data_IF_088859112342
#
_entry.id   IF_088859112342
#
_cell.length_a   1.000
_cell.length_b   1.000
_cell.length_c   1.000
_cell.angle_alpha   90.00
_cell.angle_beta   90.00
_cell.angle_gamma   90.00
#
_symmetry.space_group_name_H-M   'P 1'
#
loop_
_entity.id
_entity.type
_entity.pdbx_description
1 polymer ?
#
# COMPACT_ATOMS: atom_id res chain seq x y z
N UNK A 1 -36.01 -1.42 -76.40
CA UNK A 1 -35.57 -2.94 -75.56
C UNK A 1 -34.52 -1.78 -74.66
N UNK A 2 -34.42 -1.38 -73.62
CA UNK A 2 -33.30 -0.81 -72.69
C UNK A 2 -32.93 -2.04 -71.61
N UNK A 3 -32.01 -2.83 -72.09
CA UNK A 3 -30.90 -3.67 -70.72
C UNK A 3 -30.39 -2.54 -69.50
N UNK A 4 -31.36 -2.82 -68.35
CA UNK A 4 -30.64 -2.71 -66.75
C UNK A 4 -29.70 -3.69 -66.52
N UNK A 5 -28.44 -2.74 -66.60
CA UNK A 5 -27.77 -3.73 -65.50
C UNK A 5 -27.79 -3.33 -64.10
N UNK A 6 -27.51 -4.30 -63.18
CA UNK A 6 -27.30 -4.59 -61.73
C UNK A 6 -26.77 -4.41 -61.38
N UNK A 7 -25.50 -3.49 -60.65
CA UNK A 7 -24.55 -3.49 -60.03
C UNK A 7 -24.49 -3.97 -58.57
N UNK A 8 -23.93 -5.10 -57.82
CA UNK A 8 -24.14 -5.75 -57.02
C UNK A 8 -22.99 -5.47 -55.99
N UNK A 9 -23.33 -4.25 -54.95
CA UNK A 9 -22.40 -3.75 -54.41
C UNK A 9 -22.26 -5.01 -53.42
N UNK A 10 -20.90 -5.71 -53.20
CA UNK A 10 -20.39 -6.56 -51.89
C UNK A 10 -19.77 -6.14 -51.31
N UNK A 11 -20.63 -5.54 -49.36
CA UNK A 11 -20.12 -5.54 -48.57
C UNK A 11 -19.37 -6.29 -47.41
N UNK A 12 -17.91 -6.44 -47.77
CA UNK A 12 -16.96 -6.77 -47.10
C UNK A 12 -16.83 -6.13 -45.30
N UNK A 13 -17.65 -7.02 -44.86
CA UNK A 13 -17.65 -7.21 -42.99
C UNK A 13 -16.27 -7.63 -42.54
N UNK A 14 -15.19 -6.92 -42.18
CA UNK A 14 -13.73 -7.26 -42.08
C UNK A 14 -14.48 -7.21 -40.10
N UNK A 15 -14.74 -8.47 -39.82
CA UNK A 15 -14.19 -9.12 -38.47
C UNK A 15 -13.09 -8.36 -37.41
N UNK A 16 -12.67 -7.70 -37.06
CA UNK A 16 -11.44 -7.26 -36.45
C UNK A 16 -11.36 -8.41 -35.42
N UNK A 17 -10.40 -9.77 -35.45
CA UNK A 17 -10.83 -10.23 -34.16
C UNK A 17 -9.19 -9.69 -33.09
N UNK A 18 -10.14 -9.26 -31.84
CA UNK A 18 -9.27 -8.66 -31.22
C UNK A 18 -8.84 -9.90 -30.27
N UNK A 19 -7.44 -9.83 -30.96
CA UNK A 19 -6.47 -11.44 -30.15
C UNK A 19 -6.06 -11.11 -28.88
N UNK A 20 -6.81 -12.04 -27.91
CA UNK A 20 -6.35 -11.82 -26.97
C UNK A 20 -5.00 -12.16 -26.40
N UNK A 21 -4.05 -10.97 -25.60
CA UNK A 21 -3.25 -10.95 -25.03
C UNK A 21 -2.65 -12.57 -24.72
N UNK A 22 -1.58 -13.61 -24.41
CA UNK A 22 -1.95 -14.35 -23.66
C UNK A 22 -1.57 -13.77 -22.36
N UNK A 23 -1.95 -14.48 -21.71
CA UNK A 23 -1.64 -14.32 -20.01
C UNK A 23 -0.59 -14.66 -19.40
N UNK A 24 0.13 -13.53 -18.64
CA UNK A 24 1.41 -12.64 -18.57
C UNK A 24 2.19 -14.35 -17.55
N UNK A 25 2.82 -14.94 -18.47
CA UNK A 25 3.84 -15.81 -17.61
C UNK A 25 4.16 -15.24 -16.12
N UNK A 26 3.97 -16.71 -15.58
CA UNK A 26 4.63 -16.40 -13.76
C UNK A 26 5.72 -16.01 -13.77
N UNK A 27 6.28 -15.06 -12.80
CA UNK A 27 7.31 -14.16 -12.98
C UNK A 27 8.13 -14.55 -11.62
N UNK A 28 9.52 -14.18 -10.81
CA UNK A 28 9.83 -14.43 -9.91
C UNK A 28 9.93 -12.80 -9.40
N UNK A 29 9.40 -12.05 -8.40
CA UNK A 29 9.17 -11.12 -7.91
C UNK A 29 10.39 -10.99 -6.57
N UNK A 30 11.63 -10.37 -6.98
CA UNK A 30 12.58 -10.18 -5.79
C UNK A 30 12.33 -8.48 -5.07
N UNK A 31 12.67 -8.72 -3.94
CA UNK A 31 12.52 -7.90 -2.88
C UNK A 31 13.73 -7.28 -1.94
N UNK A 32 14.81 -6.68 -2.00
CA UNK A 32 15.58 -6.16 -1.04
C UNK A 32 15.61 -5.19 -0.31
N UNK A 33 15.17 -5.93 1.42
CA UNK A 33 14.39 -4.94 2.54
C UNK A 33 15.42 -4.67 3.50
N UNK A 34 15.68 -3.80 4.21
CA UNK A 34 16.16 -3.56 5.71
C UNK A 34 14.95 -2.94 6.30
N UNK A 35 15.38 -3.32 7.51
CA UNK A 35 14.72 -2.80 8.91
C UNK A 35 15.83 -1.38 9.11
N UNK A 36 15.50 -0.43 9.18
CA UNK A 36 16.94 0.78 9.24
C UNK A 36 16.50 1.54 10.22
N UNK A 37 17.09 2.65 11.27
CA UNK A 37 16.96 3.32 12.70
C UNK A 37 16.73 4.78 11.11
N UNK A 38 15.76 5.40 11.89
CA UNK A 38 15.40 6.84 11.07
C UNK A 38 14.90 7.43 13.00
N UNK A 39 14.59 9.14 12.44
CA UNK A 39 14.30 9.80 13.10
C UNK A 39 13.13 10.30 12.42
N UNK A 40 11.85 10.12 12.69
CA UNK A 40 10.79 10.23 11.86
C UNK A 40 10.23 11.40 12.09
N UNK A 41 9.49 12.36 11.51
CA UNK A 41 8.61 13.58 11.99
C UNK A 41 7.12 13.25 10.96
N UNK A 42 6.58 13.30 12.03
CA UNK A 42 4.92 13.13 11.52
C UNK A 42 4.34 14.43 11.23
N UNK A 43 4.60 15.35 11.31
CA UNK A 43 4.43 16.92 10.94
C UNK A 43 5.31 17.93 10.38
N UNK A 44 5.70 17.66 9.24
CA UNK A 44 7.15 18.54 9.23
C UNK A 44 6.67 20.10 9.20
N UNK A 45 5.80 20.67 8.69
CA UNK A 45 4.88 21.65 8.26
C UNK A 45 4.60 22.45 10.21
N UNK A 46 4.67 21.58 11.21
CA UNK A 46 4.97 21.68 12.51
C UNK A 46 3.37 22.50 12.70
N UNK A 47 2.06 22.03 11.63
CA UNK A 47 0.64 22.53 12.32
C UNK A 47 -0.50 21.87 12.40
N UNK A 48 -1.02 21.61 12.99
CA UNK A 48 -2.38 21.21 12.71
C UNK A 48 -3.40 22.00 12.04
N UNK A 49 -3.73 21.28 10.87
CA UNK A 49 -4.92 21.92 9.88
C UNK A 49 -5.91 21.94 10.38
N UNK A 50 -6.76 21.37 11.36
CA UNK A 50 -8.00 21.55 12.08
C UNK A 50 -7.82 22.96 12.66
N UNK A 51 -7.19 23.23 13.74
CA UNK A 51 -7.36 24.49 14.20
C UNK A 51 -6.04 25.48 13.82
N UNK A 52 -4.98 25.34 13.07
CA UNK A 52 -4.11 26.10 12.84
C UNK A 52 -3.28 26.34 13.44
N UNK A 53 -3.05 25.56 14.82
CA UNK A 53 -2.42 26.00 16.19
C UNK A 53 -0.52 24.83 15.03
N UNK A 54 0.12 26.07 15.95
CA UNK A 54 1.42 25.12 15.68
C UNK A 54 1.63 24.16 16.94
N UNK A 55 2.50 22.72 16.23
CA UNK A 55 2.54 21.48 17.01
C UNK A 55 3.76 22.11 16.94
N UNK A 56 4.54 21.28 18.30
CA UNK A 56 5.68 21.09 19.14
C UNK A 56 6.49 20.02 18.20
N UNK A 57 7.98 20.55 18.23
CA UNK A 57 8.35 19.66 17.74
C UNK A 57 8.72 18.36 18.14
N UNK A 58 8.68 18.58 19.87
CA UNK A 58 9.02 17.33 20.42
C UNK A 58 8.05 16.40 20.94
N UNK A 59 6.77 16.34 19.97
CA UNK A 59 5.30 15.75 19.81
C UNK A 59 5.82 15.21 18.68
N UNK A 60 6.01 15.74 17.83
CA UNK A 60 5.99 15.19 15.89
C UNK A 60 7.23 14.57 15.92
N UNK A 61 8.27 14.47 16.30
CA UNK A 61 9.97 13.79 16.02
C UNK A 61 9.62 12.56 17.05
N UNK A 62 10.15 11.66 16.74
CA UNK A 62 10.62 10.36 17.36
C UNK A 62 12.00 9.36 16.40
N UNK A 63 12.25 9.05 16.93
CA UNK A 63 13.29 7.67 16.41
C UNK A 63 12.37 6.78 16.49
N UNK A 64 12.99 5.30 15.33
CA UNK A 64 11.93 4.63 15.31
C UNK A 64 12.91 3.75 14.08
N UNK A 65 12.34 2.75 13.89
CA UNK A 65 13.07 1.56 12.49
C UNK A 65 11.42 1.29 11.77
N UNK A 66 12.35 1.51 10.35
CA UNK A 66 11.30 1.44 9.43
C UNK A 66 12.06 0.29 8.26
N UNK A 67 10.90 0.02 7.51
CA UNK A 67 11.60 -0.87 6.33
C UNK A 67 12.16 0.14 5.09
N UNK A 68 12.91 -0.19 4.81
CA UNK A 68 13.70 0.40 3.61
C UNK A 68 13.93 -0.22 2.30
N UNK A 69 13.58 -0.12 1.38
CA UNK A 69 13.81 -0.61 0.25
C UNK A 69 15.58 -0.50 -0.19
N UNK A 70 16.19 -1.50 -0.89
CA UNK A 70 17.39 -1.65 -1.32
C UNK A 70 17.34 -1.80 -3.20
N UNK A 71 18.38 -1.83 -3.43
CA UNK A 71 18.80 -2.53 -5.20
C UNK A 71 19.72 -4.07 -3.69
N UNK A 72 19.80 -4.91 -4.98
CA UNK A 72 20.14 -5.90 -5.03
C UNK A 72 21.50 -6.04 -3.95
N UNK A 73 21.01 -7.11 -2.99
CA UNK A 73 22.34 -7.68 -2.06
C UNK A 73 22.76 -5.62 -0.85
N UNK A 74 21.40 -4.80 -0.64
CA UNK A 74 20.98 -4.26 -0.28
C UNK A 74 22.55 -2.95 -0.18
N UNK A 75 23.04 -2.51 -1.64
CA UNK A 75 23.74 -1.95 -1.82
C UNK A 75 23.30 -0.60 -1.48
N UNK A 76 22.56 0.14 -2.50
CA UNK A 76 21.98 1.21 -2.58
C UNK A 76 20.59 1.40 -1.78
N UNK A 77 20.18 2.23 -0.78
CA UNK A 77 18.89 2.53 -0.69
C UNK A 77 18.24 3.13 -2.08
N UNK A 78 16.33 2.71 -2.27
CA UNK A 78 15.63 2.99 -3.26
C UNK A 78 14.38 3.86 -2.02
N UNK A 79 13.93 4.88 -2.88
CA UNK A 79 12.72 4.71 -2.64
C UNK A 79 11.69 3.72 -2.48
N UNK A 80 10.90 3.87 -1.32
CA UNK A 80 9.93 2.73 -0.84
C UNK A 80 8.62 2.67 -1.98
N UNK A 81 8.30 3.83 -2.48
CA UNK A 81 7.17 3.74 -3.61
C UNK A 81 7.51 5.32 -4.18
N UNK A 82 7.34 4.98 -5.61
CA UNK A 82 7.22 6.08 -5.90
C UNK A 82 6.37 6.74 -6.71
N UNK A 83 4.97 5.94 -6.32
CA UNK A 83 3.66 6.48 -6.86
C UNK A 83 2.76 7.10 -5.41
N UNK A 84 2.98 6.34 -4.01
CA UNK A 84 2.26 7.19 -2.92
C UNK A 84 2.99 8.23 -2.49
N UNK A 85 2.65 9.17 -3.38
CA UNK A 85 2.72 11.20 -2.57
C UNK A 85 4.41 10.76 -2.31
N UNK A 86 4.29 11.91 -1.61
CA UNK A 86 5.74 12.23 -0.84
C UNK A 86 6.45 11.20 -0.09
N UNK A 87 5.88 10.23 0.56
CA UNK A 87 6.42 9.46 1.49
C UNK A 87 7.81 8.32 0.66
N UNK A 88 8.63 8.30 1.13
CA UNK A 88 9.81 7.88 1.37
C UNK A 88 10.08 6.52 2.09
N UNK A 89 9.91 6.72 2.91
CA UNK A 89 9.85 5.57 4.30
C UNK A 89 9.16 4.80 5.01
N UNK A 90 7.68 5.51 4.95
CA UNK A 90 6.60 5.16 6.22
C UNK A 90 5.64 5.13 4.87
N UNK A 91 4.53 4.30 4.35
CA UNK A 91 4.56 2.89 4.90
C UNK A 91 5.95 2.24 4.22
N UNK A 92 6.32 1.04 4.36
CA UNK A 92 7.40 0.39 4.08
C UNK A 92 7.19 0.14 1.89
N UNK A 93 7.89 -0.45 1.58
CA UNK A 93 8.19 -0.83 0.30
C UNK A 93 6.68 -1.46 -0.38
N UNK A 94 6.01 -0.91 -1.52
CA UNK A 94 4.68 -1.41 -2.01
C UNK A 94 5.46 -2.44 -3.10
N UNK A 95 5.13 -3.36 -2.52
CA UNK A 95 5.53 -5.05 -3.47
C UNK A 95 4.35 -5.23 -4.00
N UNK A 96 4.43 -5.12 -5.70
CA UNK A 96 3.59 -5.64 -6.68
C UNK A 96 3.98 -7.50 -7.25
N UNK A 97 3.12 -8.01 -7.24
CA UNK A 97 2.73 -9.31 -7.56
C UNK A 97 1.65 -9.58 -8.86
N UNK A 98 1.94 -10.80 -9.43
CA UNK A 98 0.56 -10.94 -10.33
C UNK A 98 0.57 -12.84 -9.70
N UNK A 99 -0.78 -12.91 -9.56
CA UNK A 99 -1.41 -14.32 -9.46
C UNK A 99 -0.66 -15.41 -10.45
N UNK A 100 0.03 -16.14 -9.63
CA UNK A 100 1.45 -17.20 -10.04
C UNK A 100 2.77 -16.46 -9.95
N UNK A 101 2.58 -15.44 -9.78
CA UNK A 101 3.89 -15.30 -9.25
C UNK A 101 4.74 -16.10 -7.97
N UNK A 102 5.86 -15.92 -7.65
CA UNK A 102 6.52 -16.39 -6.71
C UNK A 102 7.49 -14.68 -6.37
N UNK A 103 6.88 -14.53 -5.04
CA UNK A 103 8.11 -13.42 -4.45
C UNK A 103 8.35 -14.15 -3.64
N UNK A 104 9.79 -13.13 -3.50
CA UNK A 104 10.81 -13.87 -2.94
C UNK A 104 11.88 -12.50 -2.19
N UNK A 105 11.84 -12.65 -0.91
CA UNK A 105 11.96 -11.14 -0.05
C UNK A 105 13.01 -11.19 0.78
N UNK A 106 14.64 -10.61 0.65
CA UNK A 106 15.78 -10.67 1.01
C UNK A 106 15.68 -9.11 1.99
N UNK A 107 15.03 -9.98 3.16
CA UNK A 107 14.93 -8.94 4.43
C UNK A 107 16.61 -9.18 4.89
N UNK A 108 17.17 -8.13 5.98
CA UNK A 108 18.28 -7.89 7.07
C UNK A 108 17.69 -6.60 7.80
N UNK A 109 17.89 -7.21 9.19
CA UNK A 109 18.10 -6.23 10.00
C UNK A 109 19.39 -5.48 10.40
N UNK A 110 18.96 -4.03 9.94
CA UNK A 110 20.43 -2.87 9.84
C UNK A 110 20.38 -1.80 11.22
N UNK A 111 19.24 -2.46 12.04
CA UNK A 111 18.83 -1.81 13.49
C UNK A 111 20.42 -2.16 14.16
N UNK A 112 21.31 -1.23 14.10
CA UNK A 112 22.31 -1.13 15.50
C UNK A 112 21.80 -0.05 16.50
N UNK A 113 20.70 0.61 16.04
CA UNK A 113 20.78 1.48 17.41
C UNK A 113 19.73 1.36 18.35
N UNK A 114 18.13 -0.06 18.14
CA UNK A 114 17.63 -0.36 19.54
C UNK A 114 17.90 -1.92 19.54
N UNK A 115 19.13 -2.18 18.37
CA UNK A 115 19.82 -3.75 18.99
C UNK A 115 18.65 -4.87 18.99
N UNK A 116 17.50 -4.60 18.13
CA UNK A 116 16.09 -5.38 18.37
C UNK A 116 15.84 -6.79 17.44
N UNK A 117 15.52 -7.66 17.52
CA UNK A 117 15.32 -8.72 16.33
C UNK A 117 14.28 -8.16 15.88
N UNK A 118 14.10 -8.26 14.33
CA UNK A 118 12.86 -7.99 13.90
C UNK A 118 12.76 -8.91 11.99
N UNK A 119 11.56 -9.05 12.11
CA UNK A 119 11.20 -9.89 10.98
C UNK A 119 10.25 -9.17 9.73
N UNK A 120 9.76 -9.78 8.73
CA UNK A 120 8.07 -9.78 7.96
C UNK A 120 7.52 -10.62 7.75
N UNK A 121 6.06 -10.30 8.49
CA UNK A 121 4.61 -11.56 8.59
C UNK A 121 3.70 -11.07 7.14
N UNK A 122 3.51 -11.61 6.39
CA UNK A 122 2.94 -11.24 5.08
C UNK A 122 1.46 -11.93 5.59
N UNK A 123 0.74 -11.15 4.80
CA UNK A 123 -1.15 -11.74 4.72
C UNK A 123 -1.54 -11.66 3.36
N UNK A 124 -2.32 -12.72 3.10
CA UNK A 124 -2.73 -12.80 1.64
C UNK A 124 -2.14 -13.89 0.90
N UNK A 125 -0.88 -14.13 1.01
CA UNK A 125 0.01 -14.94 0.15
C UNK A 125 0.46 -16.41 0.71
N UNK A 126 0.71 -17.64 0.22
CA UNK A 126 1.01 -18.55 0.51
C UNK A 126 2.30 -18.74 1.10
N UNK A 127 2.79 -19.46 1.92
CA UNK A 127 4.64 -19.79 2.42
C UNK A 127 4.36 -21.21 3.13
N UNK A 128 5.63 -21.16 3.36
CA UNK A 128 5.84 -22.55 4.45
C UNK A 128 6.11 -21.86 5.69
N UNK A 129 6.40 -22.17 6.77
CA UNK A 129 6.32 -22.33 8.45
C UNK A 129 7.62 -21.07 7.96
N UNK A 130 9.01 -21.54 7.40
CA UNK A 130 10.08 -21.06 7.32
C UNK A 130 9.82 -19.51 6.99
N UNK A 131 8.93 -18.99 6.32
CA UNK A 131 8.70 -17.61 5.68
C UNK A 131 7.46 -16.99 6.10
N UNK A 132 7.44 -17.71 7.89
CA UNK A 132 5.96 -16.82 8.22
C UNK A 132 6.66 -15.46 9.01
N UNK A 133 7.23 -15.27 9.85
CA UNK A 133 7.95 -14.32 10.29
C UNK A 133 7.75 -14.13 11.42
N UNK A 134 6.88 -14.73 12.29
CA UNK A 134 6.38 -14.59 13.52
C UNK A 134 6.87 -15.00 14.39
N UNK A 135 6.91 -14.53 15.80
CA UNK A 135 8.17 -14.50 16.82
C UNK A 135 7.34 -15.10 17.95
N UNK A 136 7.04 -16.98 17.64
CA UNK A 136 6.39 -17.43 19.47
C UNK A 136 7.59 -18.25 20.16
N UNK A 137 7.89 -18.01 21.63
CA UNK A 137 9.41 -18.38 21.64
C UNK A 137 9.05 -20.36 21.49
N UNK A 138 9.94 -21.17 21.43
CA UNK A 138 9.77 -22.53 21.57
C UNK A 138 8.69 -23.05 20.08
N UNK A 139 7.81 -21.93 19.58
CA UNK A 139 7.21 -22.54 18.53
C UNK A 139 7.85 -22.14 17.06
N UNK A 140 8.18 -20.84 16.87
CA UNK A 140 8.28 -20.58 15.54
C UNK A 140 10.58 -20.78 15.50
N UNK A 141 10.35 -20.60 14.02
CA UNK A 141 11.98 -20.43 13.36
C UNK A 141 12.79 -19.23 13.36
N UNK A 142 13.72 -19.31 13.05
CA UNK A 142 14.78 -18.00 12.96
C UNK A 142 14.28 -16.71 12.57
N UNK A 143 13.02 -17.40 11.69
CA UNK A 143 12.41 -16.08 10.42
C UNK A 143 11.92 -15.08 11.49
N UNK A 144 11.57 -15.52 12.38
CA UNK A 144 10.32 -14.43 13.31
C UNK A 144 10.96 -13.33 14.16
N UNK A 145 12.72 -13.98 14.29
CA UNK A 145 12.85 -12.96 15.18
C UNK A 145 15.04 -12.66 14.37
N UNK A 146 14.53 -11.94 13.32
CA UNK A 146 16.33 -11.72 12.57
C UNK A 146 16.72 -11.03 13.79
N UNK A 147 17.93 -11.27 14.04
CA UNK A 147 18.90 -10.17 15.08
C UNK A 147 19.65 -9.77 14.32
N UNK A 148 20.37 -8.12 14.52
CA UNK A 148 21.28 -7.34 14.15
C UNK A 148 21.95 -7.87 13.06
N UNK A 149 22.41 -7.26 11.74
CA UNK A 149 23.66 -7.76 11.25
C UNK A 149 23.18 -9.02 10.58
N UNK A 150 21.90 -9.80 10.93
CA UNK A 150 21.55 -11.09 10.04
C UNK A 150 20.35 -10.29 9.10
N UNK A 151 20.52 -11.36 8.18
CA UNK A 151 19.49 -11.75 7.34
C UNK A 151 18.78 -12.74 6.61
N UNK A 152 17.66 -12.80 6.57
CA UNK A 152 16.78 -13.95 6.23
C UNK A 152 15.95 -13.71 4.57
N UNK A 153 15.65 -15.21 4.22
CA UNK A 153 14.46 -14.77 3.39
C UNK A 153 13.30 -15.24 3.22
N UNK A 154 12.85 -14.66 2.88
CA UNK A 154 11.04 -15.00 2.70
C UNK A 154 10.46 -15.31 1.66
N UNK A 155 9.86 -16.45 0.87
CA UNK A 155 9.38 -16.82 -0.09
C UNK A 155 7.82 -17.55 -0.05
N UNK A 156 7.64 -16.61 -0.89
CA UNK A 156 5.99 -16.70 -0.69
C UNK A 156 5.62 -16.96 -2.52
N UNK A 157 4.19 -17.30 -2.43
CA UNK A 157 3.52 -17.21 -4.17
C UNK A 157 2.18 -16.43 -4.25
N UNK A 158 2.08 -16.09 -4.97
CA UNK A 158 0.55 -15.45 -4.93
C UNK A 158 -0.02 -16.32 -5.69
N UNK A 159 -0.78 -17.32 -4.84
CA UNK A 159 -2.43 -17.81 -5.44
C UNK A 159 -3.22 -17.63 -5.78
N UNK A 160 -4.35 -17.91 -6.56
CA UNK A 160 -5.73 -17.18 -6.60
C UNK A 160 -6.51 -16.45 -6.29
N UNK A 161 -6.21 -16.99 -4.42
CA UNK A 161 -7.10 -16.03 -3.66
C UNK A 161 -6.20 -15.35 -3.09
N UNK A 162 -4.97 -14.65 -3.57
CA UNK A 162 -4.43 -13.98 -3.07
C UNK A 162 -4.31 -12.37 -3.75
N UNK A 163 -5.45 -12.42 -4.91
CA UNK A 163 -6.04 -10.82 -5.14
C UNK A 163 -6.11 -9.73 -4.41
N UNK A 164 -6.08 -8.83 -4.44
CA UNK A 164 -6.13 -7.89 -3.26
C UNK A 164 -5.05 -7.05 -3.16
N UNK A 165 -4.52 -5.90 -2.07
CA UNK A 165 -4.03 -5.67 -1.35
C UNK A 165 -3.98 -6.07 0.27
N UNK A 166 -2.59 -6.17 0.62
CA UNK A 166 -2.63 -7.26 1.94
C UNK A 166 -1.02 -6.32 2.42
N UNK A 167 -1.27 -6.53 4.12
CA UNK A 167 -0.62 -5.79 4.78
C UNK A 167 0.64 -6.91 4.97
N UNK A 168 2.18 -6.25 5.28
CA UNK A 168 2.94 -7.08 5.74
C UNK A 168 3.44 -6.26 6.74
N UNK A 169 3.61 -6.58 7.91
CA UNK A 169 4.25 -5.85 9.19
C UNK A 169 5.69 -6.22 10.03
N UNK A 170 6.12 -6.33 10.72
CA UNK A 170 7.20 -6.88 12.07
C UNK A 170 6.40 -7.63 12.96
N UNK A 171 6.38 -8.96 12.64
CA UNK A 171 6.05 -9.59 13.68
C UNK A 171 7.30 -10.30 14.42
N UNK A 172 8.03 -9.64 15.18
CA UNK A 172 9.38 -10.44 16.35
C UNK A 172 8.42 -10.04 17.75
N UNK A 173 9.53 -10.27 18.39
CA UNK A 173 9.46 -9.84 19.82
C UNK A 173 9.11 -8.44 20.18
N UNK A 174 9.15 -7.46 19.25
CA UNK A 174 8.98 -6.09 19.46
C UNK A 174 7.74 -5.58 18.90
N UNK A 175 6.91 -6.58 17.98
CA UNK A 175 5.47 -6.08 17.24
C UNK A 175 4.91 -5.18 17.41
N UNK A 176 4.45 -4.98 18.74
CA UNK A 176 3.54 -3.51 19.52
C UNK A 176 4.51 -2.11 18.85
N UNK A 177 5.74 -2.11 18.92
CA UNK A 177 6.53 -0.87 19.22
C UNK A 177 7.12 -0.48 18.09
N UNK A 178 7.24 -2.15 17.21
CA UNK A 178 7.69 -1.85 15.67
C UNK A 178 6.66 -1.12 14.86
N UNK A 179 5.43 -2.17 14.68
CA UNK A 179 3.75 -1.59 14.07
C UNK A 179 3.57 0.16 14.37
N UNK A 180 3.41 0.82 15.46
CA UNK A 180 3.54 1.87 16.22
C UNK A 180 4.49 2.64 15.61
N UNK A 181 5.56 2.39 15.74
CA UNK A 181 7.18 3.05 14.83
C UNK A 181 7.08 2.91 13.25
N UNK A 182 5.58 2.30 12.68
CA UNK A 182 5.73 2.52 11.11
C UNK A 182 6.30 1.05 10.43
N UNK A 183 6.64 0.28 10.94
CA UNK A 183 7.45 -1.19 10.68
C UNK A 183 6.29 -1.93 9.62
N UNK A 184 5.52 -1.40 8.86
CA UNK A 184 4.29 -2.17 8.11
C UNK A 184 4.61 -1.16 6.59
N UNK A 185 3.92 -2.31 5.42
CA UNK A 185 3.86 -1.89 3.84
C UNK A 185 2.58 -2.08 3.26
N UNK A 186 2.80 -2.47 2.25
CA UNK A 186 1.55 -2.83 1.44
C UNK A 186 2.57 -3.84 0.31
N UNK A 187 1.61 -5.39 -0.03
CA UNK A 187 1.42 -6.18 -0.75
C UNK A 187 0.67 -6.30 -1.57
N UNK A 188 0.45 -5.62 -2.91
CA UNK A 188 -0.29 -5.79 -3.81
C UNK A 188 -0.40 -6.80 -4.89
N UNK A 189 -1.40 -7.32 -5.41
CA UNK A 189 -1.81 -8.83 -5.51
C UNK A 189 -2.33 -8.71 -7.46
N UNK A 190 -2.76 -8.69 -8.40
CA UNK A 190 -3.37 -8.37 -9.76
C UNK A 190 -3.56 -10.42 -10.01
N UNK A 191 -5.23 -9.97 -10.31
CA UNK A 191 -5.00 -10.62 -10.87
C UNK A 191 -4.24 -10.95 -12.44
N UNK A 192 -4.12 -12.79 -13.10
CA UNK A 192 -3.51 -12.53 -14.41
C UNK A 192 -3.69 -11.81 -15.44
N UNK A 193 -5.04 -11.85 -15.71
CA UNK A 193 -5.85 -9.95 -16.59
C UNK A 193 -5.90 -8.64 -16.24
N UNK A 194 -6.02 -8.55 -14.96
CA UNK A 194 -6.41 -7.56 -14.31
C UNK A 194 -5.37 -6.19 -15.02
N UNK A 195 -6.06 -5.31 -14.90
CA UNK A 195 -5.70 -4.44 -16.12
C UNK A 195 -4.37 -3.28 -14.76
N UNK A 196 -3.74 -2.58 -15.60
CA UNK A 196 -3.14 -1.80 -14.69
C UNK A 196 -3.37 -0.80 -14.07
N UNK A 197 -3.58 -0.19 -12.79
CA UNK A 197 -4.24 0.98 -12.66
C UNK A 197 -3.25 2.36 -13.40
N UNK A 198 -3.96 3.33 -13.78
CA UNK A 198 -3.01 4.61 -14.06
C UNK A 198 -2.60 5.14 -13.22
N UNK A 199 -3.41 4.98 -12.08
CA UNK A 199 -2.88 5.80 -10.45
C UNK A 199 -2.98 4.42 -9.34
N UNK A 200 -2.08 4.46 -8.63
CA UNK A 200 -2.29 3.19 -7.66
C UNK A 200 -1.80 4.17 -6.20
N UNK A 201 -2.62 3.95 -5.47
CA UNK A 201 -2.48 4.63 -3.82
C UNK A 201 -2.39 4.03 -2.74
N UNK A 202 -1.80 4.21 -2.03
CA UNK A 202 -1.43 3.50 -0.84
C UNK A 202 -2.04 4.53 0.35
N UNK A 203 -2.79 3.98 0.97
CA UNK A 203 -3.15 4.21 2.74
C UNK A 203 -2.87 3.51 3.60
N UNK A 204 -2.58 4.25 4.58
CA UNK A 204 -2.25 3.26 5.67
C UNK A 204 -2.65 4.07 7.31
N UNK A 205 -3.79 3.63 7.71
CA UNK A 205 -4.63 4.48 9.02
C UNK A 205 -3.41 3.56 9.90
N UNK A 206 -2.49 4.65 10.69
CA UNK A 206 -1.91 3.70 12.00
C UNK A 206 -1.97 5.12 12.92
N UNK A 207 -2.01 4.82 14.11
CA UNK A 207 -1.61 5.61 15.34
C UNK A 207 -0.12 5.83 15.28
N UNK A 208 0.57 7.01 15.61
CA UNK A 208 2.02 7.45 15.77
C UNK A 208 2.12 8.36 17.23
N UNK A 209 3.13 7.99 17.93
CA UNK A 209 2.84 8.79 19.12
C UNK A 209 1.68 9.27 19.57
N UNK A 210 1.15 10.69 19.71
CA UNK A 210 -0.17 11.18 19.95
C UNK A 210 -0.78 11.77 18.86
N UNK A 211 -0.33 11.11 17.81
CA UNK A 211 -1.07 11.28 15.99
C UNK A 211 -1.58 10.32 16.04
N UNK A 212 -2.70 10.42 15.11
CA UNK A 212 -3.57 9.32 13.83
C UNK A 212 -3.32 9.99 12.80
N UNK A 213 -2.28 8.94 11.87
CA UNK A 213 -1.77 9.34 10.75
C UNK A 213 -2.15 8.53 9.47
N UNK A 214 -1.65 9.25 8.66
CA UNK A 214 -1.69 8.67 7.09
C UNK A 214 -0.97 8.57 6.42
N UNK A 215 -0.22 7.37 6.23
CA UNK A 215 1.16 7.03 6.14
C UNK A 215 2.50 7.30 6.88
N UNK A 216 2.07 7.08 8.65
CA UNK A 216 3.13 7.96 9.22
C UNK A 216 3.04 9.74 9.14
N UNK A 217 2.02 9.94 8.47
CA UNK A 217 1.99 11.75 8.21
C UNK A 217 0.95 12.14 9.05
N UNK A 218 0.67 13.46 9.73
CA UNK A 218 -0.46 13.90 10.62
C UNK A 218 -0.77 15.21 9.76
N UNK A 219 -2.23 15.15 9.09
CA UNK A 219 -2.52 17.06 8.77
C UNK A 219 -1.99 16.96 7.12
N UNK A 220 -3.22 18.07 7.01
CA UNK A 220 -3.28 17.73 5.23
C UNK A 220 -1.80 19.23 5.07
N UNK A 221 -0.84 19.23 4.44
CA UNK A 221 -0.02 19.63 4.20
C UNK A 221 1.00 18.96 4.72
N UNK A 222 1.24 17.86 5.64
CA UNK A 222 2.36 16.65 5.75
C UNK A 222 1.68 15.09 5.01
N UNK A 223 0.48 14.70 5.35
CA UNK A 223 -0.37 13.64 4.71
C UNK A 223 0.23 13.61 3.30
N UNK A 224 -0.48 12.61 2.72
CA UNK A 224 0.29 12.03 1.17
C UNK A 224 -0.58 13.06 0.22
N UNK A 225 -0.73 14.06 -0.39
CA UNK A 225 -1.08 14.66 -1.62
C UNK A 225 -1.21 13.09 -3.27
N UNK A 226 -2.19 13.01 -3.41
CA UNK A 226 -2.70 12.05 -4.54
C UNK A 226 -3.15 12.61 -5.19
N UNK A 227 -2.96 12.80 -6.34
CA UNK A 227 -2.92 13.32 -7.66
C UNK A 227 -3.67 11.90 -8.98
N UNK A 228 -4.44 12.41 -9.88
CA UNK A 228 -4.85 11.96 -11.27
C UNK A 228 -5.70 12.99 -11.98
N UNK A 229 -6.10 12.48 -12.89
CA UNK A 229 -6.51 13.27 -14.04
C UNK A 229 -8.23 12.76 -14.51
N UNK A 230 -8.92 13.27 -14.66
CA UNK A 230 -10.38 12.39 -15.18
C UNK A 230 -10.50 11.69 -16.57
N UNK A 231 -10.56 10.86 -16.45
CA UNK A 231 -10.44 9.24 -17.43
C UNK A 231 -9.16 8.10 -16.77
N UNK A 232 -8.21 8.64 -15.48
CA UNK A 232 -7.36 7.60 -15.18
C UNK A 232 -8.32 6.66 -14.20
N UNK A 233 -8.07 5.35 -14.25
CA UNK A 233 -8.43 4.11 -13.68
C UNK A 233 -7.39 4.56 -12.32
N UNK A 234 -8.25 5.00 -11.42
CA UNK A 234 -7.07 4.75 -10.39
C UNK A 234 -7.36 3.83 -9.21
N UNK A 235 -6.37 3.05 -8.54
CA UNK A 235 -6.43 1.96 -7.32
C UNK A 235 -6.40 2.71 -5.91
N UNK A 236 -7.10 2.54 -4.98
CA UNK A 236 -6.35 2.76 -3.79
C UNK A 236 -6.16 1.61 -2.43
N UNK A 237 -5.60 0.85 -2.25
CA UNK A 237 -5.19 0.27 -1.52
C UNK A 237 -4.72 0.46 -0.09
N UNK A 238 -6.05 0.24 0.70
CA UNK A 238 -6.17 0.92 1.84
C UNK A 238 -6.04 -0.33 2.86
N UNK A 239 -5.15 0.02 3.70
CA UNK A 239 -4.88 -0.88 5.11
C UNK A 239 -5.33 0.25 6.64
N UNK A 240 -5.38 -0.49 7.83
CA UNK A 240 -5.40 -0.13 8.95
C UNK A 240 -4.33 -0.99 9.78
N UNK A 241 -3.35 -0.21 10.84
CA UNK A 241 -2.33 -0.86 11.09
C UNK A 241 -2.44 -0.28 13.14
N UNK A 242 -2.24 -1.72 13.70
CA UNK A 242 -2.01 -1.03 15.48
C UNK A 242 -3.34 -1.95 15.62
N UNK A 243 -4.14 -1.41 16.97
CA UNK A 243 -5.32 -1.93 17.65
C UNK A 243 -6.68 -1.29 17.48
N UNK A 244 -6.61 0.08 16.76
CA UNK A 244 -7.79 0.37 16.43
C UNK A 244 -8.72 0.55 14.88
N UNK A 245 -10.36 0.61 15.23
CA UNK A 245 -10.76 0.39 13.90
C UNK A 245 -10.89 1.84 12.91
N UNK A 246 -11.08 1.94 11.80
CA UNK A 246 -10.88 3.06 10.68
C UNK A 246 -12.25 2.49 9.81
N UNK A 247 -12.44 4.55 9.64
CA UNK A 247 -13.58 4.21 8.29
C UNK A 247 -13.31 4.89 7.43
N UNK A 248 -12.11 4.86 6.21
CA UNK A 248 -11.90 5.31 4.76
C UNK A 248 -12.96 5.66 4.15
N UNK A 249 -12.91 7.38 3.83
CA UNK A 249 -13.60 7.75 3.31
C UNK A 249 -13.41 8.65 2.20
N UNK A 250 -13.57 9.28 0.83
CA UNK A 250 -13.30 10.20 -0.04
C UNK A 250 -14.42 11.38 -0.16
N UNK A 251 -14.44 12.40 0.01
CA UNK A 251 -15.53 13.35 -0.53
C UNK A 251 -15.51 13.25 -2.05
N UNK A 252 -16.56 13.35 -2.63
CA UNK A 252 -17.38 13.21 -3.84
C UNK A 252 -17.66 12.22 -4.22
N UNK A 253 -16.60 10.93 -3.96
CA UNK A 253 -16.40 9.50 -4.31
C UNK A 253 -17.51 8.55 -3.87
N UNK A 254 -17.90 8.12 -4.83
CA UNK A 254 -18.42 6.57 -4.21
C UNK A 254 -17.94 5.41 -5.10
N UNK A 255 -18.04 4.55 -4.33
CA UNK A 255 -17.98 3.03 -5.61
C UNK A 255 -18.47 2.11 -5.12
N UNK A 256 -18.32 1.12 -5.96
CA UNK A 256 -19.46 -0.56 -5.54
C UNK A 256 -18.20 -1.98 -5.00
N UNK A 257 -19.11 -1.98 -3.56
CA UNK A 257 -18.47 -3.09 -3.19
C UNK A 257 -18.96 -3.83 -3.88
N UNK A 258 -18.49 -5.78 -3.47
CA UNK A 258 -18.88 -6.83 -3.40
C UNK A 258 -20.63 -6.87 -3.60
N UNK A 259 -21.17 -7.54 -4.82
CA UNK A 259 -22.43 -7.56 -4.71
C UNK A 259 -23.36 -6.53 -5.31
N UNK A 260 -22.34 -5.28 -5.51
CA UNK A 260 -22.82 -4.27 -6.55
C UNK A 260 -23.32 -3.01 -5.49
N UNK A 261 -22.83 -3.43 -4.01
CA UNK A 261 -23.92 -2.45 -3.27
C UNK A 261 -22.71 -0.76 -3.48
N UNK A 262 -23.37 0.18 -3.32
CA UNK A 262 -22.73 1.70 -3.38
C UNK A 262 -22.43 2.04 -1.92
N UNK A 263 -20.88 2.66 -1.80
CA UNK A 263 -20.89 3.05 -0.49
C UNK A 263 -19.73 4.06 -0.66
N UNK A 264 -19.68 4.87 0.02
CA UNK A 264 -18.52 6.45 0.24
C UNK A 264 -17.72 6.39 1.30
N UNK A 265 -17.62 5.03 2.15
CA UNK A 265 -16.84 4.81 3.45
C UNK A 265 -16.86 3.98 3.44
N UNK A 266 -16.06 3.04 3.84
CA UNK A 266 -15.21 1.85 4.46
C UNK A 266 -14.89 1.47 5.76
N UNK A 267 -15.43 0.39 6.16
CA UNK A 267 -14.61 0.49 7.90
C UNK A 267 -13.30 -1.01 7.54
N UNK A 268 -12.36 -0.63 8.16
CA UNK A 268 -11.08 -1.22 8.15
C UNK A 268 -10.86 -1.43 9.56
N UNK A 269 -10.72 -2.34 10.34
CA UNK A 269 -9.95 -3.33 11.36
C UNK A 269 -8.51 -3.27 11.30
N UNK A 270 -7.85 -3.53 12.69
CA UNK A 270 -6.33 -4.45 12.77
C UNK A 270 -5.93 -5.15 11.85
N UNK A 271 -5.20 -4.72 11.21
CA UNK A 271 -4.36 -5.99 9.69
C UNK A 271 -5.09 -5.62 8.48
N UNK A 272 -6.59 -5.43 8.93
CA UNK A 272 -7.77 -5.53 7.77
C UNK A 272 -6.96 -4.49 6.36
N UNK A 273 -7.72 -4.77 5.38
CA UNK A 273 -7.11 -4.43 3.77
C UNK A 273 -8.13 -4.46 2.76
N UNK A 274 -8.08 -3.68 2.16
CA UNK A 274 -9.01 -3.55 0.97
C UNK A 274 -8.30 -2.77 -0.49
N UNK A 275 -9.19 -2.48 -1.37
CA UNK A 275 -8.66 -2.78 -2.81
C UNK A 275 -10.01 -1.64 -3.28
N UNK A 276 -9.67 -0.22 -3.76
CA UNK A 276 -10.95 0.06 -4.24
C UNK A 276 -10.46 0.71 -5.57
N UNK A 277 -10.76 0.59 -7.08
CA UNK A 277 -10.85 1.10 -8.27
C UNK A 277 -11.88 1.66 -8.43
N UNK A 278 -11.92 2.84 -9.52
CA UNK A 278 -12.73 3.25 -10.60
C UNK A 278 -12.32 4.42 -11.48
N UNK A 279 -13.01 4.82 -12.69
CA UNK A 279 -12.25 5.20 -13.62
C UNK A 279 -12.76 7.05 -12.98
N UNK A 280 -11.44 7.70 -13.25
CA UNK A 280 -11.67 9.12 -12.50
C UNK A 280 -12.99 9.88 -13.69
N UNK A 281 -13.69 10.69 -12.47
CA UNK A 281 -14.72 11.52 -13.21
C UNK A 281 -14.89 12.88 -13.10
N UNK A 282 -14.47 13.20 -11.80
CA UNK A 282 -14.82 14.37 -10.76
C UNK A 282 -13.61 15.36 -10.87
N UNK A 283 -13.22 16.52 -11.45
CA UNK A 283 -12.10 17.21 -11.41
C UNK A 283 -12.26 17.71 -9.93
N UNK A 284 -11.38 18.68 -8.90
CA UNK A 284 -11.57 19.13 -8.00
C UNK A 284 -10.37 18.85 -6.85
N UNK A 285 -10.44 19.13 -5.60
CA UNK A 285 -9.64 19.36 -4.27
C UNK A 285 -10.68 18.60 -3.70
N UNK A 286 -10.24 17.41 -3.23
CA UNK A 286 -11.04 16.86 -2.54
C UNK A 286 -10.31 16.00 -1.28
N UNK A 287 -11.23 15.98 0.01
CA UNK A 287 -10.32 15.47 1.07
C UNK A 287 -10.63 13.85 1.01
N UNK A 288 -9.60 12.75 1.89
CA UNK A 288 -9.45 11.98 2.21
C UNK A 288 -9.45 11.94 3.69
N UNK A 289 -10.05 10.76 4.59
CA UNK A 289 -9.88 10.49 5.93
C UNK A 289 -10.42 9.79 6.65
N UNK A 290 -9.61 9.34 7.52
CA UNK A 290 -10.46 8.15 8.36
C UNK A 290 -11.96 9.33 9.24
N UNK A 291 -13.23 8.57 8.89
CA UNK A 291 -14.65 8.97 9.57
C UNK A 291 -14.89 8.84 10.62
N UNK A 292 -13.92 7.96 11.74
CA UNK A 292 -13.60 8.27 12.99
C UNK A 292 -13.13 9.59 13.24
N UNK A 293 -14.48 10.50 14.15
CA UNK A 293 -14.20 12.04 14.39
C UNK A 293 -12.60 12.31 15.02
N UNK A 294 -12.43 11.60 15.83
CA UNK A 294 -11.46 12.05 16.88
C UNK A 294 -10.20 11.47 16.47
N UNK A 295 -9.90 10.43 15.00
CA UNK A 295 -8.89 10.40 13.98
C UNK A 295 -8.47 11.33 13.32
N UNK A 296 -9.37 11.70 12.50
CA UNK A 296 -9.51 13.13 11.65
C UNK A 296 -8.66 14.18 12.19
N UNK A 297 -9.43 14.46 13.50
CA UNK A 297 -9.02 15.53 14.51
C UNK A 297 -7.63 15.90 15.06
N UNK A 298 -7.17 14.41 15.22
CA UNK A 298 -5.99 14.20 15.53
C UNK A 298 -4.45 13.62 14.07
N UNK A 299 -4.81 14.10 13.18
CA UNK A 299 -4.35 14.35 11.94
C UNK A 299 -4.99 13.44 11.03
N UNK A 300 -5.50 12.39 10.89
CA UNK A 300 -5.74 11.62 9.42
C UNK A 300 -6.67 12.22 8.98
N UNK A 301 -5.73 12.55 8.24
CA UNK A 301 -6.87 13.51 6.96
C UNK A 301 -5.79 14.24 5.83
N UNK A 302 -6.22 13.88 4.69
CA UNK A 302 -4.92 14.25 3.59
C UNK A 302 -5.99 14.68 2.12
N UNK A 303 -5.59 15.12 0.62
CA UNK A 303 -6.16 15.62 -0.06
C UNK A 303 -5.78 14.65 -1.30
N UNK A 304 -6.88 14.37 -1.90
CA UNK A 304 -6.82 13.99 -3.32
C UNK A 304 -7.20 15.27 -4.47
N UNK A 305 -6.16 15.00 -5.50
CA UNK A 305 -6.15 16.24 -6.48
C UNK A 305 -6.12 15.51 -7.79
N UNK A 306 -7.46 16.33 -8.63
CA UNK A 306 -8.00 15.74 -9.81
C UNK A 306 -8.14 16.32 -10.58
N UNK A 307 -7.00 16.39 -11.63
CA UNK A 307 -7.30 17.68 -12.93
C UNK A 307 -8.03 17.23 -14.03
N UNK A 308 -8.75 17.68 -15.05
CA UNK A 308 -8.73 17.60 -16.22
C UNK A 308 -8.13 17.17 -17.27
#
# INVERSE_FOLDING_TARGET
>A
MRRRVAIATALATGAAALAATPPAQAATREFWVAATPVVWNMAPNERDAITGARLDPAQTVMPTTVYRRFTRGWRRPLRNSPMSGNQDLIPGPLMRARVGDRIVVHFKNMDFTSMRGHSMHFHGVEYKPSSDGAHVPGVSGPDGDVAPGRSWTYRLRAGEQSIGAWPYHDHSTSMHESIMGGMYGMLSIRGRREALPDREFVVVFAPMGDFQTIDGRAFVGNTPVFRSRVGELVQWDVMAMGSEHHTFHVHGHRWLEAGGVPRDTHTVGPAESFRLRWRERDPGVWLYHCHVEQHMERGMIGTYRVSR
#
